data_IF_425173542188
#
_entry.id   IF_425173542188
#
_cell.length_a   1.000
_cell.length_b   1.000
_cell.length_c   1.000
_cell.angle_alpha   90.00
_cell.angle_beta   90.00
_cell.angle_gamma   90.00
#
_symmetry.space_group_name_H-M   'P 1'
#
loop_
_entity.id
_entity.type
_entity.pdbx_description
1 polymer ?
#
# COMPACT_ATOMS: atom_id res chain seq x y z
N UNK A 1 0.00 -6.73 -42.35
CA UNK A 1 -0.45 -5.63 -41.19
C UNK A 1 0.60 -5.76 -40.00
N UNK A 2 0.64 -4.59 -39.79
CA UNK A 2 1.62 -4.64 -38.27
C UNK A 2 0.84 -4.96 -37.26
N UNK A 3 1.20 -5.46 -36.29
CA UNK A 3 0.34 -4.70 -34.68
C UNK A 3 -0.29 -3.52 -34.86
N UNK A 4 0.57 -2.77 -34.43
CA UNK A 4 -0.23 -1.39 -34.22
C UNK A 4 -0.70 -1.19 -35.14
N UNK A 5 -0.76 -1.25 -36.72
CA UNK A 5 -1.92 -1.23 -37.65
C UNK A 5 -2.91 -1.48 -37.03
N UNK A 6 -3.24 -2.85 -36.98
CA UNK A 6 -4.38 -3.53 -36.36
C UNK A 6 -5.05 -3.17 -35.17
N UNK A 7 -3.78 -2.51 -34.29
CA UNK A 7 -4.84 -1.65 -32.85
C UNK A 7 -5.25 -0.07 -32.95
N UNK A 8 -4.49 0.00 -34.34
CA UNK A 8 -4.94 1.35 -34.88
C UNK A 8 -6.37 1.36 -35.28
N UNK A 9 -6.26 0.32 -36.29
CA UNK A 9 -7.95 0.00 -37.05
C UNK A 9 -9.12 -0.72 -35.88
N UNK A 10 -8.68 -1.27 -34.65
CA UNK A 10 -9.41 -1.67 -33.76
C UNK A 10 -10.06 -0.18 -33.15
N UNK A 11 -9.12 0.30 -32.83
CA UNK A 11 -9.35 1.91 -32.18
C UNK A 11 -10.74 2.65 -32.77
N UNK A 12 -10.73 2.50 -34.38
CA UNK A 12 -11.95 3.08 -35.03
C UNK A 12 -13.06 2.29 -34.93
N UNK A 13 -13.19 1.06 -33.93
CA UNK A 13 -14.21 0.41 -34.39
C UNK A 13 -13.94 -0.67 -34.78
N UNK A 14 -13.66 -0.77 -35.44
CA UNK A 14 -13.48 -1.96 -36.71
C UNK A 14 -13.54 -3.09 -35.74
N UNK A 15 -14.29 -3.85 -36.12
CA UNK A 15 -15.06 -5.33 -35.25
C UNK A 15 -13.92 -6.62 -35.90
N UNK A 16 -13.09 -6.69 -35.09
CA UNK A 16 -11.83 -8.20 -35.53
C UNK A 16 -12.50 -8.85 -36.50
N UNK A 17 -13.21 -10.22 -36.13
CA UNK A 17 -13.95 -11.54 -36.86
C UNK A 17 -14.78 -10.77 -37.83
N UNK A 18 -15.38 -9.79 -37.56
CA UNK A 18 -16.31 -9.76 -39.44
C UNK A 18 -15.52 -8.42 -40.10
N UNK A 19 -14.46 -7.45 -39.52
CA UNK A 19 -13.84 -6.66 -40.65
C UNK A 19 -12.83 -6.52 -40.58
N UNK A 20 -11.97 -7.78 -39.69
CA UNK A 20 -10.55 -8.00 -39.60
C UNK A 20 -9.62 -9.30 -39.96
N UNK A 21 -10.06 -10.10 -40.96
CA UNK A 21 -9.51 -11.48 -40.84
C UNK A 21 -7.97 -12.00 -40.71
N UNK A 22 -8.13 -12.90 -40.02
CA UNK A 22 -6.63 -13.57 -39.50
C UNK A 22 -6.53 -14.71 -40.67
N UNK A 23 -5.54 -14.42 -40.97
CA UNK A 23 -4.77 -15.46 -42.60
C UNK A 23 -3.41 -15.97 -42.34
N UNK A 24 -3.48 -17.50 -42.36
CA UNK A 24 -1.59 -17.91 -42.17
C UNK A 24 -1.01 -17.81 -43.18
N UNK A 25 -0.18 -17.15 -42.83
CA UNK A 25 1.21 -16.87 -44.19
C UNK A 25 2.11 -17.95 -43.85
N UNK A 26 3.23 -18.29 -44.78
CA UNK A 26 4.20 -19.15 -44.29
C UNK A 26 5.10 -18.76 -43.48
N UNK A 27 5.06 -16.92 -43.35
CA UNK A 27 5.62 -15.93 -42.36
C UNK A 27 5.60 -15.98 -41.37
N UNK A 28 4.07 -16.61 -40.63
CA UNK A 28 3.43 -16.02 -39.40
C UNK A 28 2.50 -15.89 -40.07
N UNK A 29 0.90 -15.42 -38.74
CA UNK A 29 0.04 -14.88 -38.52
C UNK A 29 -0.47 -13.53 -39.11
N UNK A 30 -1.47 -13.17 -40.19
CA UNK A 30 -1.44 -12.00 -40.65
C UNK A 30 -2.78 -11.45 -40.80
N UNK A 31 -2.82 -10.19 -41.05
CA UNK A 31 -4.31 -9.55 -40.62
C UNK A 31 -4.71 -9.03 -42.02
N UNK A 32 -6.26 -9.01 -42.13
CA UNK A 32 -6.35 -8.59 -43.36
C UNK A 32 -7.68 -7.59 -43.67
N UNK A 33 -8.01 -6.40 -43.68
CA UNK A 33 -9.42 -5.54 -43.34
C UNK A 33 -10.25 -5.84 -44.75
N UNK A 34 -11.03 -6.23 -44.73
CA UNK A 34 -12.77 -6.29 -45.50
C UNK A 34 -12.82 -4.86 -45.95
N UNK A 35 -12.45 -4.63 -47.28
CA UNK A 35 -13.43 -3.39 -48.18
C UNK A 35 -13.93 -3.96 -49.31
N UNK A 36 -14.97 -2.82 -49.68
CA UNK A 36 -15.45 -2.87 -51.32
C UNK A 36 -14.36 -1.88 -51.86
N UNK A 37 -13.96 -2.94 -53.04
CA UNK A 37 -13.54 -2.57 -54.45
C UNK A 37 -14.29 -1.33 -55.16
N UNK A 38 -13.68 -0.48 -56.12
CA UNK A 38 -14.59 0.40 -56.89
C UNK A 38 -15.13 -0.52 -57.78
N UNK A 39 -15.48 -1.74 -58.05
CA UNK A 39 -16.65 -2.57 -58.47
C UNK A 39 -17.55 -2.93 -57.44
N UNK A 40 -17.49 -2.57 -56.42
CA UNK A 40 -18.53 -2.59 -55.23
C UNK A 40 -18.42 -4.58 -54.80
N UNK A 41 -17.34 -5.16 -55.29
CA UNK A 41 -16.50 -6.46 -55.02
C UNK A 41 -16.06 -6.60 -53.37
N UNK A 42 -16.41 -7.52 -52.82
CA UNK A 42 -15.70 -7.32 -51.44
C UNK A 42 -14.49 -7.95 -51.72
N UNK A 43 -13.27 -7.38 -50.95
CA UNK A 43 -11.95 -7.46 -51.20
C UNK A 43 -11.22 -7.45 -49.75
N UNK A 44 -10.03 -7.87 -49.69
CA UNK A 44 -9.20 -8.15 -48.40
C UNK A 44 -8.05 -7.29 -48.81
N UNK A 45 -7.25 -6.15 -47.87
CA UNK A 45 -6.40 -5.50 -47.82
C UNK A 45 -5.91 -5.82 -46.62
N UNK A 46 -4.10 -6.48 -47.18
CA UNK A 46 -3.43 -6.23 -46.25
C UNK A 46 -2.20 -5.56 -45.42
N UNK A 47 -2.08 -4.68 -46.99
CA UNK A 47 -0.76 -4.16 -47.22
C UNK A 47 -1.92 -2.38 -46.94
N UNK A 48 -1.49 -1.86 -45.50
CA UNK A 48 -2.09 -0.73 -45.33
C UNK A 48 -0.97 1.08 -45.70
N UNK A 49 -0.27 0.41 -46.25
CA UNK A 49 0.81 1.73 -46.59
C UNK A 49 0.49 2.24 -47.81
N UNK A 50 -0.18 1.95 -48.92
CA UNK A 50 -1.15 2.41 -49.84
C UNK A 50 -2.15 3.35 -49.54
N UNK A 51 -2.15 4.91 -49.93
CA UNK A 51 -2.66 5.58 -49.52
C UNK A 51 -4.41 5.12 -50.73
N UNK A 52 -4.35 5.07 -51.76
CA UNK A 52 -5.66 4.32 -52.33
C UNK A 52 -5.75 3.66 -51.73
N UNK A 53 -5.49 1.90 -51.19
CA UNK A 53 -5.61 1.23 -50.12
C UNK A 53 -6.49 1.84 -49.10
N UNK A 54 -5.72 3.09 -48.61
CA UNK A 54 -6.54 3.85 -47.25
C UNK A 54 -7.89 4.61 -47.28
N UNK A 55 -7.61 5.05 -48.49
CA UNK A 55 -9.13 5.19 -49.46
C UNK A 55 -10.07 5.13 -49.20
N UNK A 56 -9.89 3.83 -49.70
CA UNK A 56 -10.73 2.40 -49.91
C UNK A 56 -11.43 2.00 -48.57
N UNK A 57 -10.53 1.99 -47.89
CA UNK A 57 -10.56 1.57 -46.03
C UNK A 57 -11.80 2.95 -45.39
N UNK A 58 -11.71 3.71 -45.77
CA UNK A 58 -11.89 4.69 -45.04
C UNK A 58 -13.45 5.51 -45.82
N UNK A 59 -13.68 5.61 -46.66
CA UNK A 59 -14.87 5.21 -47.72
C UNK A 59 -15.46 4.52 -47.05
N UNK A 60 -15.40 2.62 -46.98
CA UNK A 60 -15.88 1.68 -46.46
C UNK A 60 -16.42 1.55 -45.19
N UNK A 61 -15.67 1.84 -44.52
CA UNK A 61 -15.92 2.75 -42.44
C UNK A 61 -16.27 3.59 -42.56
N UNK A 62 -16.30 4.54 -43.32
CA UNK A 62 -16.84 5.95 -42.88
C UNK A 62 -16.41 6.64 -41.94
N UNK A 63 -15.01 6.82 -42.18
CA UNK A 63 -13.82 7.02 -41.18
C UNK A 63 -13.01 8.42 -42.09
N UNK A 64 -13.35 9.76 -41.67
CA UNK A 64 -11.96 10.32 -42.08
C UNK A 64 -10.38 10.20 -42.25
N UNK A 65 -9.91 9.90 -43.70
CA UNK A 65 -9.24 9.61 -44.21
C UNK A 65 -7.97 10.16 -43.20
N UNK A 66 -8.22 11.45 -43.09
CA UNK A 66 -7.08 12.19 -41.81
C UNK A 66 -6.46 11.17 -40.43
N UNK A 67 -8.15 11.04 -39.73
CA UNK A 67 -7.61 10.13 -38.69
C UNK A 67 -7.89 8.76 -38.89
N UNK A 68 -8.07 8.30 -40.17
CA UNK A 68 -7.16 6.77 -40.21
C UNK A 68 -5.97 6.53 -40.59
N UNK A 69 -5.49 7.78 -40.91
CA UNK A 69 -3.71 7.79 -41.24
C UNK A 69 -2.93 8.09 -40.12
N UNK A 70 -3.82 8.99 -38.96
CA UNK A 70 -3.11 9.53 -37.56
C UNK A 70 -3.18 7.53 -36.68
N UNK A 71 -4.40 7.09 -36.80
CA UNK A 71 -4.49 5.65 -35.96
C UNK A 71 -3.61 4.38 -36.66
N UNK A 72 -2.78 4.81 -38.15
CA UNK A 72 -2.05 3.79 -38.75
C UNK A 72 -0.56 4.04 -38.43
N UNK A 73 -0.10 5.19 -37.43
CA UNK A 73 1.29 5.65 -37.32
C UNK A 73 2.02 4.52 -35.78
N UNK A 74 3.04 3.97 -35.93
CA UNK A 74 3.60 3.60 -35.06
C UNK A 74 3.48 4.11 -33.66
N UNK A 75 3.50 5.34 -33.87
CA UNK A 75 3.32 6.06 -32.80
C UNK A 75 2.25 6.80 -32.55
N UNK A 76 1.10 6.20 -33.02
CA UNK A 76 -0.36 6.62 -32.11
C UNK A 76 -0.51 5.69 -31.46
N UNK A 77 -0.70 6.95 -30.16
CA UNK A 77 -2.03 6.31 -29.16
C UNK A 77 -3.13 6.47 -28.48
N UNK A 78 -4.18 5.45 -27.74
CA UNK A 78 -5.17 6.62 -27.14
C UNK A 78 -5.19 7.17 -26.36
N UNK A 79 -5.62 8.41 -26.27
CA UNK A 79 -5.56 9.22 -25.13
C UNK A 79 -5.83 8.80 -23.82
N UNK A 80 -4.80 8.92 -23.06
CA UNK A 80 -4.88 8.72 -21.57
C UNK A 80 -6.62 9.14 -21.35
N UNK A 81 -6.97 8.68 -19.80
CA UNK A 81 -8.43 8.88 -19.83
C UNK A 81 -8.10 9.03 -17.97
N UNK A 82 -8.29 10.12 -17.13
CA UNK A 82 -8.38 10.19 -15.74
C UNK A 82 -9.65 10.65 -15.87
N UNK A 83 -10.14 9.86 -13.91
CA UNK A 83 -11.35 10.38 -13.76
C UNK A 83 -10.73 10.27 -11.93
N UNK A 84 -11.19 11.74 -11.32
CA UNK A 84 -11.31 11.54 -10.08
C UNK A 84 -12.42 11.11 -9.19
N UNK A 85 -13.22 10.68 -8.57
CA UNK A 85 -14.45 10.18 -8.05
C UNK A 85 -14.34 10.70 -6.65
N UNK A 86 -14.31 11.51 -5.94
CA UNK A 86 -13.95 12.44 -4.31
C UNK A 86 -15.47 11.19 -3.57
N UNK A 87 -15.22 10.63 -3.06
CA UNK A 87 -16.11 10.06 -1.91
C UNK A 87 -16.24 10.67 -0.28
N UNK A 88 -17.14 9.94 0.46
CA UNK A 88 -17.28 10.42 1.81
C UNK A 88 -16.30 9.62 2.29
N UNK A 89 -16.19 8.49 2.15
CA UNK A 89 -15.11 7.35 2.98
C UNK A 89 -13.95 6.92 1.98
N UNK A 90 -13.59 7.32 0.89
CA UNK A 90 -12.53 7.23 0.55
C UNK A 90 -12.70 7.61 -1.19
N UNK A 91 -11.88 7.97 -1.66
CA UNK A 91 -11.52 8.47 -3.43
C UNK A 91 -10.98 7.55 -4.44
N UNK A 92 -11.73 7.77 -5.12
CA UNK A 92 -11.35 6.86 -6.14
C UNK A 92 -10.81 7.30 -7.77
N UNK A 93 -9.41 7.08 -7.89
CA UNK A 93 -8.71 7.56 -9.58
C UNK A 93 -8.79 6.42 -10.32
N UNK A 94 -9.47 6.77 -11.06
CA UNK A 94 -9.28 5.56 -12.40
C UNK A 94 -8.73 6.38 -13.46
N UNK A 95 -7.84 5.38 -14.11
CA UNK A 95 -7.02 5.74 -14.98
C UNK A 95 -7.45 4.66 -16.21
N UNK A 96 -7.67 5.03 -17.93
CA UNK A 96 -7.64 3.83 -19.05
C UNK A 96 -6.82 4.47 -19.73
N UNK A 97 -6.13 3.38 -20.66
CA UNK A 97 -5.41 4.02 -21.80
C UNK A 97 -3.93 4.40 -21.11
N UNK A 98 -3.82 3.33 -19.98
CA UNK A 98 -2.24 3.68 -19.76
C UNK A 98 -1.29 2.79 -20.52
N UNK A 99 -0.08 3.24 -20.69
CA UNK A 99 0.98 2.12 -20.74
C UNK A 99 1.08 1.41 -19.38
N UNK A 100 1.73 -0.40 -19.56
CA UNK A 100 2.48 -1.00 -18.81
C UNK A 100 3.10 -0.04 -17.79
N UNK A 101 4.45 0.60 -18.46
CA UNK A 101 5.34 1.43 -17.51
C UNK A 101 5.26 2.69 -17.23
N UNK A 102 3.86 3.06 -17.58
CA UNK A 102 3.63 4.75 -16.74
C UNK A 102 2.43 3.97 -15.30
N UNK A 103 1.72 2.53 -15.69
CA UNK A 103 0.89 2.42 -14.39
C UNK A 103 1.88 2.54 -13.28
N UNK A 104 2.91 2.90 -12.83
CA UNK A 104 3.64 2.08 -11.41
C UNK A 104 3.99 4.12 -10.86
N UNK A 105 3.91 5.06 -12.55
CA UNK A 105 4.36 6.49 -12.38
C UNK A 105 3.49 6.84 -11.88
N UNK A 106 2.49 7.02 -12.27
CA UNK A 106 0.71 6.84 -11.68
C UNK A 106 0.36 6.24 -10.75
N UNK A 107 0.52 5.49 -10.43
CA UNK A 107 0.68 5.21 -8.74
C UNK A 107 1.31 5.61 -7.58
N UNK A 108 2.63 5.85 -7.75
CA UNK A 108 3.35 6.60 -7.01
C UNK A 108 3.29 8.05 -7.16
N UNK A 109 2.57 8.09 -7.62
CA UNK A 109 2.55 9.92 -8.04
C UNK A 109 1.32 10.11 -6.85
N UNK A 110 0.37 9.21 -7.19
CA UNK A 110 -1.03 9.37 -6.21
C UNK A 110 -0.82 9.17 -4.83
N UNK A 111 -0.07 7.94 -4.62
CA UNK A 111 0.24 8.16 -3.32
C UNK A 111 1.26 8.87 -2.37
N UNK A 112 2.49 9.78 -2.75
CA UNK A 112 3.04 10.59 -2.85
C UNK A 112 2.60 12.28 -2.70
N UNK A 113 1.11 12.23 -3.75
CA UNK A 113 0.29 13.45 -3.28
C UNK A 113 -0.45 13.50 -2.42
N UNK A 114 -0.53 12.67 -1.19
CA UNK A 114 -1.87 12.52 -0.24
C UNK A 114 -0.62 13.22 0.74
N UNK A 115 -1.54 14.27 1.58
CA UNK A 115 -0.69 15.11 2.86
C UNK A 115 -1.03 14.29 4.19
N UNK A 116 -2.01 12.82 4.14
CA UNK A 116 -2.12 12.20 5.18
C UNK A 116 -1.78 10.70 4.81
N UNK A 117 -1.51 10.04 6.28
CA UNK A 117 -1.87 8.74 5.94
C UNK A 117 -2.96 8.21 5.69
N UNK A 118 -2.62 6.96 4.32
CA UNK A 118 -3.62 6.01 3.82
C UNK A 118 -3.92 4.82 3.68
N UNK A 119 -5.05 4.22 3.73
CA UNK A 119 -5.25 3.05 3.21
C UNK A 119 -5.87 2.92 2.09
N UNK A 120 -5.23 2.30 1.04
CA UNK A 120 -5.48 2.11 -0.39
C UNK A 120 -6.10 0.68 -0.93
N UNK A 121 -7.14 0.44 -1.92
CA UNK A 121 -6.56 -0.50 -2.82
C UNK A 121 -6.51 -0.73 -4.35
N UNK A 122 -5.63 -1.35 -5.22
CA UNK A 122 -5.44 -0.91 -6.20
C UNK A 122 -6.36 -2.38 -6.99
N UNK A 123 -6.67 -1.95 -8.27
CA UNK A 123 -7.53 -2.74 -9.09
C UNK A 123 -6.83 -2.73 -10.36
N UNK A 124 -6.30 -3.86 -11.17
CA UNK A 124 -6.07 -3.75 -12.86
C UNK A 124 -6.64 -3.77 -13.57
N UNK A 125 -7.36 -3.38 -15.12
CA UNK A 125 -7.79 -4.05 -16.18
C UNK A 125 -6.26 -4.39 -16.65
N UNK A 126 -7.16 -5.46 -17.50
CA UNK A 126 -5.94 -6.15 -18.70
C UNK A 126 -6.52 -6.88 -19.52
N UNK A 127 -6.11 -6.57 -21.05
CA UNK A 127 -6.94 -7.61 -21.67
C UNK A 127 -5.79 -8.62 -22.12
N UNK A 128 -6.04 -10.18 -22.34
CA UNK A 128 -5.77 -11.08 -22.75
C UNK A 128 -6.18 -11.55 -24.32
N UNK A 129 -5.16 -11.77 -24.89
CA UNK A 129 -5.42 -12.60 -26.36
C UNK A 129 -5.48 -13.64 -26.29
N UNK A 130 -5.47 -14.80 -26.88
CA UNK A 130 -5.79 -15.92 -27.00
C UNK A 130 -4.58 -16.25 -28.24
N UNK A 131 -3.29 -17.15 -27.94
CA UNK A 131 -2.39 -17.63 -28.17
C UNK A 131 -2.48 -17.91 -29.86
N UNK A 132 -3.50 -18.82 -29.98
CA UNK A 132 -3.81 -19.21 -31.63
C UNK A 132 -4.01 -18.22 -32.55
N UNK A 133 -4.86 -16.80 -32.11
CA UNK A 133 -6.04 -15.69 -32.97
C UNK A 133 -6.04 -14.23 -32.13
N UNK A 134 -4.67 -13.81 -32.36
CA UNK A 134 -4.55 -12.70 -31.67
C UNK A 134 -5.14 -11.74 -31.72
N UNK A 135 -6.56 -12.06 -32.41
CA UNK A 135 -8.73 -11.14 -32.71
C UNK A 135 -9.04 -11.35 -31.45
N UNK A 136 -9.09 -12.50 -31.12
CA UNK A 136 -9.60 -12.67 -29.92
C UNK A 136 -8.96 -12.15 -28.64
N UNK A 137 -9.83 -11.27 -27.94
CA UNK A 137 -9.31 -10.65 -27.16
C UNK A 137 -10.41 -10.72 -25.40
N UNK A 138 -10.22 -11.13 -24.28
CA UNK A 138 -10.69 -10.71 -23.39
C UNK A 138 -10.26 -9.58 -22.58
N UNK A 139 -11.27 -8.53 -22.33
CA UNK A 139 -10.94 -7.49 -22.05
C UNK A 139 -11.26 -7.71 -20.46
N UNK A 140 -10.51 -7.52 -19.06
CA UNK A 140 -11.06 -7.91 -17.42
C UNK A 140 -10.93 -6.12 -17.03
N UNK A 141 -11.95 -5.49 -16.97
CA UNK A 141 -12.24 -4.26 -15.69
C UNK A 141 -11.51 -4.55 -14.71
N UNK A 142 -11.49 -3.37 -14.10
CA UNK A 142 -10.70 -3.19 -12.65
C UNK A 142 -11.84 -3.68 -11.75
N UNK A 143 -11.92 -4.89 -11.02
CA UNK A 143 -13.05 -4.84 -9.55
C UNK A 143 -12.19 -5.05 -8.33
N UNK A 144 -12.69 -4.03 -7.42
CA UNK A 144 -11.90 -4.21 -5.98
C UNK A 144 -12.73 -5.90 -5.53
N UNK A 145 -13.50 -6.14 -5.79
CA UNK A 145 -14.64 -7.46 -5.61
C UNK A 145 -14.16 -8.97 -6.19
N UNK A 146 -12.92 -8.95 -7.23
CA UNK A 146 -11.79 -9.84 -7.44
C UNK A 146 -10.63 -10.13 -7.57
N UNK A 147 -10.16 -11.00 -6.97
CA UNK A 147 -9.14 -11.09 -6.19
C UNK A 147 -7.99 -11.27 -7.70
N UNK A 148 -8.39 -12.10 -8.45
CA UNK A 148 -7.59 -11.59 -9.74
C UNK A 148 -7.85 -10.23 -10.76
N UNK A 149 -8.15 -9.22 -10.68
CA UNK A 149 -8.20 -7.98 -10.81
C UNK A 149 -7.40 -7.38 -9.28
N UNK A 150 -7.27 -7.73 -8.07
CA UNK A 150 -6.76 -6.93 -7.48
C UNK A 150 -5.22 -7.30 -7.21
N UNK A 151 -4.53 -5.98 -7.39
CA UNK A 151 -3.02 -6.23 -7.12
C UNK A 151 -2.38 -6.52 -5.97
N UNK A 152 -3.19 -6.50 -4.77
CA UNK A 152 -2.37 -7.16 -3.39
C UNK A 152 -3.09 -7.70 -2.64
N UNK A 153 -4.11 -8.11 -3.20
CA UNK A 153 -4.88 -9.29 -2.45
C UNK A 153 -5.88 -8.26 -1.11
N UNK A 154 -4.93 -7.32 -0.57
CA UNK A 154 -5.98 -6.74 0.03
C UNK A 154 -5.59 -5.08 0.69
N UNK A 155 -6.43 -4.08 0.78
CA UNK A 155 -5.73 -2.86 0.75
C UNK A 155 -4.55 -3.07 1.70
N UNK A 156 -3.48 -1.86 1.11
CA UNK A 156 -2.26 -1.48 2.05
C UNK A 156 -2.33 -0.55 2.64
N UNK A 157 -1.29 0.05 3.23
CA UNK A 157 -1.36 1.13 4.21
C UNK A 157 -0.07 1.67 3.79
N UNK A 158 -0.17 3.45 3.92
CA UNK A 158 1.15 3.89 3.55
C UNK A 158 0.52 4.79 4.92
N UNK A 159 1.82 4.42 5.54
CA UNK A 159 2.08 6.13 6.74
C UNK A 159 2.87 6.27 6.64
N UNK A 160 4.06 6.75 5.46
CA UNK A 160 5.10 7.16 5.31
C UNK A 160 5.31 7.56 3.58
N UNK A 161 5.99 8.62 3.41
CA UNK A 161 6.58 8.86 2.04
C UNK A 161 7.45 7.64 1.52
N UNK A 162 8.12 7.10 2.55
CA UNK A 162 9.09 5.77 2.55
C UNK A 162 8.12 4.34 1.97
N UNK A 163 7.22 4.45 2.54
CA UNK A 163 6.09 3.21 2.76
C UNK A 163 5.57 3.31 0.91
N UNK A 164 5.01 4.21 0.21
CA UNK A 164 4.96 4.91 -0.56
C UNK A 164 5.74 4.37 -2.09
N UNK A 165 6.84 4.80 -1.87
CA UNK A 165 7.70 3.98 -2.58
C UNK A 165 8.37 2.46 -2.71
N UNK A 166 8.04 1.89 -1.18
CA UNK A 166 8.50 0.23 -1.25
C UNK A 166 7.25 -0.16 -1.75
N UNK A 167 6.07 0.16 -1.45
CA UNK A 167 4.72 -0.51 -2.38
C UNK A 167 4.70 -0.03 -3.81
N UNK A 168 5.26 0.83 -4.52
CA UNK A 168 5.38 0.61 -5.70
C UNK A 168 6.40 -0.27 -6.21
N UNK A 169 7.57 -0.54 -4.98
CA UNK A 169 8.66 -1.67 -6.03
C UNK A 169 7.90 -2.86 -5.72
N UNK A 170 7.20 -2.94 -4.88
CA UNK A 170 6.59 -4.53 -4.25
C UNK A 170 5.28 -5.35 -5.61
N UNK A 171 4.55 -3.16 -6.06
CA UNK A 171 3.90 -3.63 -7.05
C UNK A 171 4.35 -4.32 -8.53
N UNK A 172 5.48 -3.75 -8.47
CA UNK A 172 6.25 -4.14 -9.82
C UNK A 172 6.93 -5.46 -9.98
N UNK A 173 6.91 -5.91 -8.67
CA UNK A 173 7.11 -7.65 -8.79
C UNK A 173 5.52 -8.92 -8.54
N UNK A 174 4.66 -7.79 -8.18
CA UNK A 174 3.20 -8.51 -8.04
C UNK A 174 2.45 -8.93 -9.24
N UNK A 175 2.81 -7.65 -10.26
CA UNK A 175 1.64 -7.79 -11.57
C UNK A 175 1.49 -8.53 -12.63
N UNK A 176 3.43 -9.44 -12.46
CA UNK A 176 3.57 -10.25 -13.70
C UNK A 176 3.30 -12.03 -13.22
N UNK A 177 2.65 -12.19 -11.81
CA UNK A 177 3.10 -13.57 -11.25
C UNK A 177 1.47 -14.02 -10.81
N UNK A 178 0.89 -13.01 -10.46
CA UNK A 178 -0.78 -13.24 -9.32
C UNK A 178 -2.03 -12.71 -9.33
N UNK A 179 -2.34 -11.50 -10.56
CA UNK A 179 -3.03 -10.92 -10.69
C UNK A 179 -3.82 -10.97 -11.80
N UNK A 180 -2.75 -12.01 -12.71
CA UNK A 180 -3.94 -12.24 -13.80
C UNK A 180 -4.31 -13.60 -13.67
N UNK A 181 -5.73 -14.01 -14.56
CA UNK A 181 -6.57 -14.86 -14.54
C UNK A 181 -6.61 -15.19 -15.72
N UNK A 182 -5.89 -16.37 -16.23
CA UNK A 182 -5.58 -17.18 -17.54
C UNK A 182 -6.91 -17.87 -17.64
N UNK A 183 -7.52 -18.42 -16.58
CA UNK A 183 -8.08 -19.67 -16.92
C UNK A 183 -7.83 -20.90 -18.05
N UNK A 184 -7.42 -20.41 -19.18
CA UNK A 184 -7.01 -21.66 -19.92
C UNK A 184 -5.59 -21.11 -20.15
N UNK A 185 -4.43 -22.35 -20.87
CA UNK A 185 -3.51 -22.33 -21.15
C UNK A 185 -3.41 -21.06 -22.63
N UNK A 186 -4.59 -21.00 -23.35
CA UNK A 186 -4.54 -20.33 -24.77
C UNK A 186 -4.51 -19.32 -24.57
N UNK A 187 -4.73 -18.61 -23.22
CA UNK A 187 -4.72 -17.06 -23.03
C UNK A 187 -3.55 -16.83 -22.52
N UNK A 188 -2.70 -15.25 -23.21
CA UNK A 188 -1.67 -14.81 -23.17
C UNK A 188 -2.15 -13.04 -22.40
N UNK A 189 -1.52 -12.76 -21.75
CA UNK A 189 -1.20 -11.21 -21.30
C UNK A 189 -0.90 -10.41 -22.43
N UNK A 190 -1.89 -9.73 -23.15
CA UNK A 190 -1.53 -8.62 -23.85
C UNK A 190 -0.99 -7.21 -23.46
N UNK A 191 -1.85 -7.21 -22.15
CA UNK A 191 -1.15 -5.18 -21.82
C UNK A 191 -2.21 -5.12 -20.29
N UNK A 192 -1.52 -4.23 -19.14
CA UNK A 192 -2.60 -3.53 -18.91
C UNK A 192 -2.38 -2.41 -18.89
N UNK A 193 -4.32 -1.85 -19.66
CA UNK A 193 -4.56 -0.58 -19.85
C UNK A 193 -5.19 0.15 -19.07
N UNK A 194 -5.84 -0.02 -17.78
CA UNK A 194 -6.56 0.46 -17.09
C UNK A 194 -6.19 -0.05 -15.73
N UNK A 195 -6.14 1.12 -14.59
CA UNK A 195 -6.88 1.13 -13.28
C UNK A 195 -7.24 1.60 -12.37
N UNK A 196 -7.97 0.92 -11.13
CA UNK A 196 -8.52 2.08 -10.31
C UNK A 196 -8.20 1.90 -9.13
N UNK A 197 -7.97 3.07 -8.39
CA UNK A 197 -6.95 2.84 -6.82
C UNK A 197 -8.26 3.67 -6.16
N UNK A 198 -8.12 3.23 -5.06
CA UNK A 198 -9.76 3.38 -4.10
C UNK A 198 -8.78 4.20 -2.79
N UNK A 199 -8.70 5.03 -2.47
CA UNK A 199 -8.06 5.70 -1.18
C UNK A 199 -8.79 5.98 -0.27
N UNK A 200 -8.91 5.30 0.64
CA UNK A 200 -9.65 5.86 2.47
C UNK A 200 -9.42 6.59 2.86
N UNK A 201 -10.21 7.23 3.35
CA UNK A 201 -9.66 8.56 4.44
C UNK A 201 -9.49 7.57 5.76
N UNK A 202 -7.93 7.79 6.30
CA UNK A 202 -7.96 7.77 7.59
C UNK A 202 -7.25 8.80 8.35
N UNK A 203 -9.07 8.73 9.22
CA UNK A 203 -8.98 9.74 10.01
C UNK A 203 -7.78 9.37 11.44
N UNK A 204 -6.19 9.54 11.05
CA UNK A 204 -5.92 9.17 12.31
C UNK A 204 -4.63 10.29 12.69
N UNK A 205 -5.41 11.32 13.25
CA UNK A 205 -4.95 12.27 13.55
C UNK A 205 -5.03 12.42 14.57
N UNK A 206 -3.54 12.60 15.56
CA UNK A 206 -3.56 13.15 16.65
C UNK A 206 -3.84 13.86 17.28
N UNK A 207 -4.41 14.08 18.38
CA UNK A 207 -5.29 15.38 18.80
C UNK A 207 -6.72 15.75 18.54
N UNK A 208 -7.43 15.33 17.33
CA UNK A 208 -8.03 15.64 16.69
C UNK A 208 -9.50 15.44 17.78
N UNK A 209 -9.70 14.58 19.10
CA UNK A 209 -10.77 14.66 19.66
C UNK A 209 -10.61 14.50 20.76
N UNK A 210 -11.52 14.40 21.42
CA UNK A 210 -11.58 14.62 22.79
C UNK A 210 -11.58 13.09 23.37
N UNK A 211 -10.10 12.86 23.99
CA UNK A 211 -9.36 11.57 23.95
C UNK A 211 -10.71 10.84 25.35
N UNK A 212 -11.43 9.66 24.98
CA UNK A 212 -11.96 9.05 26.01
C UNK A 212 -11.40 7.31 26.24
N UNK A 213 -10.41 7.44 26.68
CA UNK A 213 -9.27 6.41 27.67
C UNK A 213 -10.19 6.03 28.13
N UNK A 214 -10.09 4.78 28.05
CA UNK A 214 -10.75 3.10 28.14
C UNK A 214 -10.21 2.65 29.99
N UNK A 215 -10.87 2.18 31.03
CA UNK A 215 -10.26 1.58 31.83
C UNK A 215 -8.69 1.20 31.79
N UNK A 216 -9.24 0.30 30.93
CA UNK A 216 -7.76 -0.83 30.67
C UNK A 216 -6.85 0.27 30.35
N UNK A 217 -6.95 0.75 29.52
CA UNK A 217 -5.27 1.77 29.54
C UNK A 217 -5.41 2.48 30.76
N UNK A 218 -6.34 2.97 31.42
CA UNK A 218 -5.94 3.82 32.50
C UNK A 218 -5.29 3.10 33.77
N UNK A 219 -5.09 2.08 33.56
CA UNK A 219 -4.93 0.69 34.32
C UNK A 219 -3.19 0.83 34.36
N UNK A 220 -2.85 0.53 33.32
CA UNK A 220 -0.99 0.25 32.73
C UNK A 220 -0.30 2.05 33.42
N UNK A 221 -0.05 1.31 34.23
CA UNK A 221 0.88 2.00 35.10
C UNK A 221 2.28 2.59 33.80
N UNK A 222 2.61 2.17 32.93
CA UNK A 222 3.84 2.51 31.94
C UNK A 222 3.06 2.90 30.59
N UNK A 223 2.03 3.37 31.16
CA UNK A 223 1.49 4.27 29.44
C UNK A 223 1.00 5.85 30.70
N UNK A 224 1.13 7.28 30.16
CA UNK A 224 1.21 8.11 30.44
C UNK A 224 0.30 8.83 29.87
N UNK A 225 -0.76 9.48 30.50
CA UNK A 225 -1.62 10.38 29.60
C UNK A 225 -1.12 11.91 30.63
N UNK A 226 -1.21 12.81 29.78
CA UNK A 226 -0.71 14.09 30.22
C UNK A 226 -2.38 14.84 30.17
N UNK A 227 -2.26 15.88 31.45
CA UNK A 227 -3.28 16.63 31.64
C UNK A 227 -3.31 17.65 30.60
N UNK A 228 -4.26 17.64 29.73
CA UNK A 228 -4.38 18.58 28.66
C UNK A 228 -5.96 18.95 28.55
N UNK A 229 -6.14 20.66 28.38
CA UNK A 229 -7.29 20.87 27.57
C UNK A 229 -8.04 19.89 26.72
N UNK A 230 -9.56 19.71 26.86
CA UNK A 230 -10.06 18.32 25.87
C UNK A 230 -9.45 19.65 24.70
N UNK A 231 -9.55 19.02 23.13
CA UNK A 231 -9.34 18.90 22.13
C UNK A 231 -7.72 19.58 21.88
N UNK A 232 -7.03 19.54 22.34
CA UNK A 232 -5.75 20.69 22.18
C UNK A 232 -5.03 20.36 21.78
N UNK A 233 -4.84 19.48 20.57
CA UNK A 233 -4.24 18.65 19.41
C UNK A 233 -2.70 18.75 20.16
N UNK A 234 -2.68 18.75 20.97
CA UNK A 234 -1.26 19.03 21.32
C UNK A 234 -0.46 17.52 22.59
N UNK A 235 -0.94 16.59 22.24
CA UNK A 235 -1.18 15.41 23.04
C UNK A 235 0.30 14.67 22.36
N UNK A 236 1.12 14.72 21.57
CA UNK A 236 1.82 14.55 20.40
C UNK A 236 3.81 15.25 21.53
N UNK A 237 2.92 16.48 21.05
CA UNK A 237 3.88 17.30 21.85
C UNK A 237 4.49 17.63 22.99
N UNK A 238 3.44 16.98 24.12
CA UNK A 238 3.46 17.06 25.32
C UNK A 238 4.18 15.41 25.79
N UNK A 239 4.12 14.42 24.61
CA UNK A 239 4.97 13.07 24.70
C UNK A 239 6.45 13.89 24.60
N UNK A 240 6.76 14.23 23.47
CA UNK A 240 8.02 14.41 22.45
C UNK A 240 8.89 15.77 24.00
N UNK A 241 7.74 17.10 24.51
CA UNK A 241 8.46 17.50 25.53
C UNK A 241 9.15 16.74 26.32
N UNK A 242 8.23 15.90 27.26
CA UNK A 242 8.38 15.00 28.55
C UNK A 242 9.67 14.25 28.06
N UNK A 243 9.73 13.42 26.55
CA UNK A 243 10.90 12.58 26.17
C UNK A 243 12.22 13.48 26.49
N UNK A 244 12.23 14.37 26.14
CA UNK A 244 13.53 15.33 25.26
C UNK A 244 14.29 15.77 26.80
N UNK A 245 13.41 15.48 28.11
CA UNK A 245 13.78 16.25 29.63
C UNK A 245 15.04 14.83 30.33
N UNK A 246 15.96 15.31 30.26
CA UNK A 246 17.06 14.14 30.74
C UNK A 246 17.36 14.80 32.10
N UNK A 247 17.71 13.88 33.36
CA UNK A 247 17.62 13.88 34.56
C UNK A 247 16.41 14.14 35.41
N UNK A 248 16.08 14.71 35.89
CA UNK A 248 15.13 14.90 36.82
C UNK A 248 13.50 15.16 35.84
N UNK A 249 12.63 14.12 35.57
CA UNK A 249 11.73 14.65 34.88
C UNK A 249 10.60 15.17 35.57
N UNK A 250 10.00 16.54 34.81
CA UNK A 250 9.19 17.27 35.63
C UNK A 250 7.51 16.44 35.77
N UNK A 251 7.03 17.06 36.67
CA UNK A 251 5.43 16.70 37.17
C UNK A 251 4.66 16.92 36.05
N UNK A 252 3.76 16.03 35.46
CA UNK A 252 3.24 16.09 34.30
C UNK A 252 1.97 17.07 34.62
N UNK A 253 2.14 17.72 35.21
CA UNK A 253 1.21 19.02 35.49
C UNK A 253 1.76 20.16 35.04
N UNK A 254 3.31 20.18 34.87
CA UNK A 254 3.92 20.85 35.07
C UNK A 254 4.47 21.05 33.39
N UNK A 255 4.08 20.27 32.49
CA UNK A 255 4.29 20.65 30.99
C UNK A 255 4.26 21.60 30.30
N UNK A 256 3.97 22.59 30.68
CA UNK A 256 2.84 23.51 29.41
C UNK A 256 4.43 23.97 28.83
N UNK A 257 5.27 24.78 29.51
CA UNK A 257 6.41 26.17 29.02
C UNK A 257 6.93 24.89 28.05
N UNK A 258 7.47 23.74 28.38
CA UNK A 258 8.44 22.31 27.70
C UNK A 258 7.45 22.48 26.58
N UNK A 259 6.15 21.99 26.18
CA UNK A 259 5.35 21.73 25.14
C UNK A 259 5.17 22.84 24.49
N UNK A 260 5.55 24.13 25.05
CA UNK A 260 5.36 25.15 24.16
C UNK A 260 6.61 25.59 23.54
N UNK A 261 7.58 24.87 24.18
CA UNK A 261 8.94 24.94 23.56
C UNK A 261 9.31 23.99 22.05
N UNK A 262 8.78 23.10 22.30
CA UNK A 262 8.51 22.03 21.30
C UNK A 262 7.97 22.58 20.41
N UNK A 263 6.94 23.16 20.35
CA UNK A 263 6.01 23.67 19.52
C UNK A 263 6.70 25.16 18.58
N UNK A 264 7.25 25.66 19.23
CA UNK A 264 8.08 26.60 18.78
C UNK A 264 8.78 26.02 17.69
N UNK A 265 9.63 24.93 18.41
CA UNK A 265 10.99 24.42 17.81
C UNK A 265 10.63 23.77 16.61
N UNK A 266 9.21 22.96 16.28
CA UNK A 266 8.44 22.16 15.15
C UNK A 266 8.50 23.54 14.41
N UNK A 267 7.24 24.80 15.02
CA UNK A 267 7.10 25.64 13.97
C UNK A 267 8.35 26.04 13.07
N UNK A 268 9.12 26.46 13.25
CA UNK A 268 10.85 27.04 13.17
C UNK A 268 11.38 26.25 12.13
N UNK A 269 11.02 24.93 12.61
CA UNK A 269 11.94 23.29 11.30
C UNK A 269 11.00 23.76 10.14
N UNK A 270 9.73 24.42 10.38
CA UNK A 270 8.31 24.16 9.09
C UNK A 270 8.68 25.52 8.58
N UNK A 271 9.75 26.51 8.72
CA UNK A 271 9.94 27.87 8.21
C UNK A 271 8.89 28.69 8.80
N UNK A 272 8.05 28.55 9.68
CA UNK A 272 7.51 29.68 10.16
C UNK A 272 7.75 30.04 11.60
N UNK A 273 8.51 30.83 11.73
CA UNK A 273 9.20 32.31 12.50
C UNK A 273 8.06 33.03 13.04
N UNK A 274 7.83 32.69 14.10
CA UNK A 274 6.32 33.56 15.27
C UNK A 274 7.13 34.75 16.12
N UNK A 275 6.84 35.87 16.16
CA UNK A 275 7.08 36.72 17.37
C UNK A 275 6.59 36.12 18.57
N UNK A 276 6.79 36.70 19.61
CA UNK A 276 6.13 36.27 21.31
C UNK A 276 4.30 36.68 20.96
N UNK A 277 4.31 38.18 20.71
CA UNK A 277 3.09 38.51 20.67
C UNK A 277 2.13 37.52 19.68
N UNK A 278 2.77 36.78 18.60
CA UNK A 278 2.09 35.87 17.27
C UNK A 278 1.44 34.41 18.11
N UNK A 279 2.94 34.45 19.06
CA UNK A 279 3.02 32.67 18.84
C UNK A 279 1.93 32.14 19.61
N UNK A 280 1.38 32.97 20.71
CA UNK A 280 0.30 32.60 21.56
C UNK A 280 -1.29 31.78 20.49
N UNK A 281 -1.19 32.49 19.63
CA UNK A 281 -2.31 32.31 19.25
C UNK A 281 -2.06 30.89 17.52
N UNK A 282 -1.01 31.03 17.19
CA UNK A 282 -0.43 29.84 16.81
C UNK A 282 -0.35 28.49 17.47
N UNK A 283 0.28 28.70 18.57
CA UNK A 283 0.18 27.60 19.91
C UNK A 283 -1.47 27.27 19.73
N UNK A 284 -2.51 27.84 20.30
CA UNK A 284 -3.81 27.30 20.50
C UNK A 284 -4.15 26.73 19.29
N UNK A 285 -4.02 27.43 18.13
CA UNK A 285 -4.97 27.03 16.69
C UNK A 285 -4.27 25.58 15.86
N UNK A 286 -2.92 25.02 16.85
CA UNK A 286 -2.10 23.76 16.60
C UNK A 286 -3.14 22.88 15.52
N UNK A 287 -2.95 22.76 14.40
CA UNK A 287 -3.49 21.26 14.07
C UNK A 287 -3.55 20.22 14.42
N UNK A 288 -4.01 19.15 14.33
CA UNK A 288 -4.26 17.98 14.79
C UNK A 288 -2.96 17.35 13.71
N UNK A 289 -2.40 16.51 14.65
CA UNK A 289 -0.93 16.07 14.21
C UNK A 289 -1.29 14.39 13.45
N UNK A 290 -1.30 14.27 11.98
CA UNK A 290 -1.11 13.12 11.08
C UNK A 290 0.05 11.94 10.98
N UNK A 291 -0.38 10.69 11.60
CA UNK A 291 0.60 10.01 11.85
C UNK A 291 1.82 9.70 10.36
N UNK A 292 1.09 10.67 9.41
CA UNK A 292 2.33 10.47 8.35
C UNK A 292 3.08 11.24 8.28
N UNK A 293 2.77 12.60 9.53
CA UNK A 293 3.76 13.96 9.55
C UNK A 293 5.02 13.70 10.83
N UNK A 294 4.80 12.20 11.05
CA UNK A 294 5.76 11.60 12.03
C UNK A 294 7.11 11.88 11.76
N UNK A 295 7.14 11.77 10.73
CA UNK A 295 9.00 11.34 10.02
C UNK A 295 9.95 13.12 10.10
N UNK A 296 8.75 14.35 9.99
CA UNK A 296 8.91 15.92 9.80
C UNK A 296 9.08 15.99 11.68
N UNK A 297 8.83 15.21 12.60
CA UNK A 297 8.92 15.21 14.08
C UNK A 297 10.63 14.58 14.41
N UNK A 298 10.93 13.41 13.82
CA UNK A 298 11.78 12.75 13.76
C UNK A 298 12.88 13.47 13.40
N UNK A 299 12.63 14.00 12.38
CA UNK A 299 13.60 15.03 11.48
C UNK A 299 14.12 16.26 12.53
N UNK A 300 13.11 16.70 13.28
CA UNK A 300 12.95 17.92 13.89
C UNK A 300 13.36 18.05 15.23
N UNK A 301 13.69 17.05 15.79
CA UNK A 301 13.92 16.70 17.22
C UNK A 301 15.36 15.87 17.43
N UNK A 302 15.33 14.63 16.27
CA UNK A 302 16.35 13.87 16.25
C UNK A 302 16.28 12.54 17.06
N UNK A 303 14.37 12.19 17.35
CA UNK A 303 14.40 11.17 17.75
C UNK A 303 13.44 10.21 16.71
N UNK A 304 13.97 9.14 16.91
CA UNK A 304 12.81 7.55 16.17
C UNK A 304 11.31 8.03 16.99
N UNK A 305 10.39 7.84 16.15
CA UNK A 305 9.25 7.61 17.03
C UNK A 305 8.63 6.63 16.83
N UNK A 306 7.90 6.03 17.81
CA UNK A 306 7.00 4.20 17.16
C UNK A 306 5.77 4.48 18.20
N UNK A 307 4.84 4.15 17.00
CA UNK A 307 3.42 4.11 18.18
C UNK A 307 3.14 2.81 17.51
N UNK A 308 2.44 3.10 18.91
CA UNK A 308 1.69 1.64 19.10
C UNK A 308 0.09 1.89 19.48
N UNK A 309 -0.78 0.76 19.06
CA UNK A 309 -1.95 0.35 19.22
C UNK A 309 -2.32 -0.82 20.16
N UNK A 310 -3.81 -0.17 20.62
CA UNK A 310 -4.24 -1.67 21.49
C UNK A 310 -5.68 -2.00 21.01
N UNK A 311 -5.77 -3.03 21.24
CA UNK A 311 -7.53 -3.92 20.55
C UNK A 311 -7.53 -3.88 21.72
N UNK A 312 -8.79 -3.33 22.56
CA UNK A 312 -9.32 -3.21 24.10
C UNK A 312 -9.82 -4.48 24.12
N UNK A 313 -10.46 -5.46 23.37
CA UNK A 313 -11.05 -6.56 23.25
C UNK A 313 -10.12 -7.94 23.77
N UNK A 314 -9.14 -7.81 23.26
CA UNK A 314 -8.38 -8.89 23.27
C UNK A 314 -6.75 -8.17 24.14
N UNK A 315 -7.04 -6.91 24.24
CA UNK A 315 -5.81 -6.24 24.85
C UNK A 315 -4.32 -6.47 24.30
N UNK A 316 -4.48 -6.97 23.05
CA UNK A 316 -3.16 -7.33 22.40
C UNK A 316 -2.90 -6.16 21.79
N UNK A 317 -1.22 -5.70 21.90
CA UNK A 317 -0.22 -4.37 21.67
C UNK A 317 0.25 -4.81 20.21
N UNK A 318 -0.04 -3.90 19.02
CA UNK A 318 0.75 -4.17 17.53
C UNK A 318 1.29 -3.01 17.81
N UNK A 319 2.76 -2.78 17.39
CA UNK A 319 3.19 -1.65 16.40
C UNK A 319 2.27 -1.64 15.45
N UNK A 320 2.52 -0.21 15.52
CA UNK A 320 1.66 0.04 14.00
C UNK A 320 2.61 0.59 12.79
N UNK A 321 3.56 1.64 13.36
CA UNK A 321 4.53 2.32 12.64
C UNK A 321 5.98 2.71 13.69
N UNK A 322 6.84 2.08 12.61
CA UNK A 322 8.28 1.73 13.08
C UNK A 322 8.95 2.60 12.73
N UNK A 323 9.89 3.40 13.25
CA UNK A 323 10.97 4.39 12.86
C UNK A 323 11.70 3.68 11.86
N UNK A 324 11.86 4.42 10.45
CA UNK A 324 12.83 4.58 9.75
C UNK A 324 14.64 4.83 9.68
N UNK A 325 14.55 5.68 10.90
CA UNK A 325 15.77 6.63 11.46
C UNK A 325 16.55 5.80 12.65
N UNK A 326 17.85 6.21 12.53
CA UNK A 326 18.81 5.72 13.55
C UNK A 326 19.34 6.54 14.62
N UNK A 327 18.37 7.63 14.59
CA UNK A 327 18.59 8.52 15.85
C UNK A 327 18.87 7.62 17.34
N UNK A 328 19.62 8.23 18.18
CA UNK A 328 19.55 8.08 19.59
C UNK A 328 19.15 7.72 20.18
N UNK A 329 17.76 7.98 20.13
CA UNK A 329 16.72 8.24 21.17
C UNK A 329 15.46 7.82 20.28
N UNK A 330 14.41 7.23 21.25
CA UNK A 330 13.38 6.63 20.46
C UNK A 330 11.85 6.57 21.76
N UNK A 331 11.17 7.34 21.04
CA UNK A 331 10.16 8.13 21.64
C UNK A 331 8.72 6.75 21.55
N UNK A 332 8.27 6.50 22.35
CA UNK A 332 7.24 5.50 22.19
C UNK A 332 5.68 5.72 22.90
N UNK A 333 5.03 5.75 21.94
CA UNK A 333 3.82 6.66 21.80
C UNK A 333 2.29 5.28 21.84
N UNK A 334 1.55 5.51 23.03
CA UNK A 334 0.13 4.53 22.47
C UNK A 334 -0.68 5.49 22.05
N UNK A 335 -1.34 5.32 20.77
CA UNK A 335 -2.47 5.53 19.94
C UNK A 335 -3.46 4.85 20.10
N UNK A 336 -4.75 5.90 20.83
CA UNK A 336 -5.84 5.28 20.85
C UNK A 336 -6.91 6.55 20.95
N UNK A 337 -8.36 5.92 19.83
CA UNK A 337 -9.25 7.12 19.80
C UNK A 337 -8.55 8.46 19.39
N UNK A 338 -7.36 8.47 18.36
CA UNK A 338 -7.14 9.85 17.90
C UNK A 338 -6.33 11.03 19.17
N UNK A 339 -5.79 10.28 20.00
CA UNK A 339 -4.87 10.78 20.92
C UNK A 339 -4.00 9.79 21.25
N UNK A 340 -2.49 10.38 21.82
CA UNK A 340 -1.33 10.06 21.88
C UNK A 340 -0.76 9.96 23.50
N UNK A 341 -0.41 9.29 23.98
CA UNK A 341 0.15 8.93 25.57
C UNK A 341 1.32 8.26 25.26
N UNK A 342 2.13 8.79 26.15
CA UNK A 342 3.49 7.89 25.89
C UNK A 342 3.64 6.85 27.16
N UNK A 343 4.61 5.86 26.21
CA UNK A 343 5.05 4.65 27.07
C UNK A 343 6.43 5.11 27.41
N UNK A 344 6.03 4.80 28.88
CA UNK A 344 8.09 4.93 29.44
C UNK A 344 8.73 3.92 29.45
N UNK A 345 7.70 2.71 29.04
CA UNK A 345 8.69 1.41 29.35
C UNK A 345 8.32 0.39 28.77
N UNK A 346 8.77 0.39 27.28
CA UNK A 346 8.28 -0.74 26.22
C UNK A 346 8.05 -2.37 26.83
N UNK A 347 9.32 -2.30 27.20
CA UNK A 347 9.09 -4.11 27.49
C UNK A 347 8.25 -4.05 28.39
N UNK A 348 7.84 -3.71 29.65
CA UNK A 348 7.13 -4.29 30.60
C UNK A 348 5.46 -3.48 29.71
N UNK A 349 5.61 -2.54 28.79
CA UNK A 349 4.41 -2.15 27.95
C UNK A 349 3.88 -3.54 27.13
N UNK A 350 4.80 -4.30 26.82
CA UNK A 350 4.52 -5.13 25.64
C UNK A 350 4.39 -6.45 26.45
N UNK A 351 4.77 -6.30 28.13
CA UNK A 351 4.69 -7.73 28.59
C UNK A 351 5.72 -8.62 27.92
N UNK A 352 6.82 -8.13 27.70
CA UNK A 352 8.46 -9.01 27.63
C UNK A 352 8.85 -8.91 28.48
N UNK A 353 9.60 -9.92 29.42
CA UNK A 353 10.06 -8.55 31.10
C UNK A 353 11.41 -9.94 30.99
N UNK A 354 12.27 -9.42 30.46
CA UNK A 354 13.65 -9.98 30.21
C UNK A 354 14.16 -9.97 31.63
N UNK A 355 14.97 -10.84 31.98
CA UNK A 355 15.90 -11.57 33.13
C UNK A 355 17.42 -11.03 32.89
N UNK A 356 17.55 -9.83 34.03
CA UNK A 356 19.32 -9.20 33.70
C UNK A 356 20.31 -10.31 34.06
N UNK A 357 19.95 -11.90 34.37
CA UNK A 357 21.11 -12.38 34.70
C UNK A 357 21.24 -13.40 33.53
N UNK A 358 20.50 -13.38 33.09
CA UNK A 358 20.22 -14.61 31.83
C UNK A 358 19.34 -14.17 30.53
N UNK A 359 19.44 -12.94 30.04
CA UNK A 359 18.67 -12.49 29.43
C UNK A 359 17.23 -13.63 28.70
N UNK A 360 17.04 -14.29 29.61
CA UNK A 360 15.63 -15.17 29.12
C UNK A 360 14.58 -13.81 29.48
N UNK A 361 13.52 -14.11 28.11
CA UNK A 361 12.18 -13.03 28.18
C UNK A 361 10.99 -13.93 28.59
N UNK A 362 10.19 -13.32 29.33
CA UNK A 362 9.46 -13.57 29.94
C UNK A 362 8.08 -13.67 29.53
N UNK A 363 6.76 -13.92 29.21
CA UNK A 363 5.33 -13.22 28.66
C UNK A 363 4.63 -12.81 29.78
N UNK A 364 5.21 -12.87 31.39
CA UNK A 364 5.08 -12.18 32.08
C UNK A 364 5.59 -11.92 33.58
N UNK A 365 5.28 -11.03 34.49
CA UNK A 365 6.22 -10.45 35.20
C UNK A 365 6.20 -11.28 36.48
N UNK A 366 5.44 -12.27 36.49
CA UNK A 366 5.17 -13.06 37.61
C UNK A 366 5.98 -14.54 37.16
N UNK A 367 6.16 -14.73 35.94
CA UNK A 367 7.14 -15.92 35.30
C UNK A 367 8.38 -15.53 35.32
N UNK A 368 9.16 -14.22 34.92
CA UNK A 368 9.93 -13.23 35.50
C UNK A 368 10.67 -13.76 37.09
N UNK A 369 9.58 -12.92 38.14
CA UNK A 369 9.70 -13.11 39.35
C UNK A 369 9.92 -14.65 39.87
N UNK A 370 9.24 -15.63 39.14
CA UNK A 370 9.54 -17.28 39.50
C UNK A 370 11.10 -17.90 39.39
N UNK A 371 10.96 -16.99 38.12
CA UNK A 371 12.31 -17.49 37.94
C UNK A 371 13.16 -16.90 38.34
N UNK A 372 13.30 -16.03 38.62
CA UNK A 372 14.33 -15.05 39.74
C UNK A 372 14.71 -15.74 40.96
N UNK A 373 13.37 -16.25 41.84
CA UNK A 373 13.60 -17.39 42.88
C UNK A 373 13.61 -18.52 42.84
N UNK A 374 13.27 -19.23 41.73
CA UNK A 374 13.86 -20.76 41.51
C UNK A 374 15.73 -20.43 41.19
N UNK A 375 16.21 -19.57 41.41
CA UNK A 375 17.63 -19.89 41.05
C UNK A 375 17.92 -19.56 39.75
N UNK A 376 18.31 -18.08 38.92
CA UNK A 376 18.31 -18.04 37.33
C UNK A 376 20.30 -18.51 37.48
N UNK A 377 20.07 -20.32 37.23
CA UNK A 377 20.92 -20.81 36.42
C UNK A 377 21.36 -20.56 35.38
N UNK A 378 22.55 -19.64 34.87
CA UNK A 378 22.77 -19.92 33.27
C UNK A 378 22.74 -21.79 32.70
N UNK A 379 21.37 -21.75 32.19
CA UNK A 379 20.98 -22.39 31.31
C UNK A 379 21.90 -22.82 30.00
N UNK A 380 23.59 -23.16 30.22
CA UNK A 380 24.28 -23.43 28.80
C UNK A 380 23.48 -24.67 28.25
N UNK A 381 22.99 -23.69 26.77
CA UNK A 381 22.47 -24.78 25.96
C UNK A 381 23.91 -26.38 25.93
N UNK A 382 23.27 -26.88 26.46
CA UNK A 382 23.82 -28.21 25.49
C UNK A 382 23.76 -28.69 24.30
N UNK A 383 25.07 -27.89 23.44
CA UNK A 383 25.46 -28.10 21.77
C UNK A 383 24.28 -28.72 21.34
N UNK A 384 24.28 -28.12 20.18
CA UNK A 384 22.99 -28.70 19.01
C UNK A 384 24.08 -30.08 18.34
N UNK A 385 23.02 -30.93 18.39
CA UNK A 385 23.07 -32.29 18.25
C UNK A 385 24.17 -31.81 16.68
N UNK A 386 25.52 -32.54 16.65
CA UNK A 386 25.84 -32.69 15.39
C UNK A 386 25.23 -33.32 14.33
N UNK A 387 24.46 -34.02 14.28
CA UNK A 387 24.22 -34.94 13.08
C UNK A 387 22.39 -34.60 13.80
N UNK A 388 21.73 -34.27 12.62
CA UNK A 388 20.20 -34.30 12.76
C UNK A 388 19.80 -35.70 12.81
N UNK A 389 19.04 -36.20 13.78
CA UNK A 389 17.88 -37.14 14.26
C UNK A 389 16.89 -36.33 13.29
N UNK A 390 16.96 -37.58 12.16
CA UNK A 390 15.30 -37.72 11.15
C UNK A 390 14.63 -38.73 12.06
N UNK A 391 13.59 -37.47 12.47
CA UNK A 391 12.18 -38.33 12.90
C UNK A 391 12.15 -39.73 12.00
N UNK A 392 11.84 -40.62 12.90
CA UNK A 392 11.03 -41.85 11.68
C UNK A 392 10.10 -42.22 12.54
N UNK A 393 8.65 -41.83 11.71
CA UNK A 393 7.50 -42.27 12.34
C UNK A 393 7.08 -43.42 12.78
N UNK A 394 6.33 -43.53 13.99
CA UNK A 394 6.36 -45.05 14.34
C UNK A 394 5.67 -45.49 13.50
N UNK A 395 6.38 -46.98 13.29
CA UNK A 395 4.80 -47.84 12.07
C UNK A 395 3.34 -47.71 12.68
N UNK A 396 2.36 -47.84 11.88
CA UNK A 396 0.91 -47.47 11.74
C UNK A 396 0.49 -48.67 12.44
N UNK A 397 -0.24 -48.89 13.32
CA UNK A 397 -0.73 -49.86 14.48
C UNK A 397 -2.08 -50.54 13.50
N UNK A 398 -2.36 -50.34 12.51
CA UNK A 398 -3.25 -50.48 11.41
C UNK A 398 -3.22 -51.91 11.20
N UNK A 399 -1.87 -52.72 11.06
CA UNK A 399 -1.78 -54.26 10.93
C UNK A 399 -2.36 -54.91 11.77
N UNK A 400 -2.26 -54.81 12.95
CA UNK A 400 -2.49 -54.82 14.33
C UNK A 400 -3.82 -54.67 14.64
N UNK A 401 -4.46 -54.24 14.06
CA UNK A 401 -6.31 -54.01 14.17
C UNK A 401 -6.58 -54.62 12.95
N UNK A 402 -6.50 -55.43 12.05
CA UNK A 402 -6.68 -55.87 10.73
C UNK A 402 -6.53 -57.36 11.42
N UNK A 403 -5.59 -57.71 12.30
CA UNK A 403 -5.81 -59.23 12.69
C UNK A 403 -6.48 -59.43 13.55
N UNK A 404 -7.46 -58.45 14.09
CA UNK A 404 -8.70 -58.70 15.30
C UNK A 404 -10.00 -59.05 14.62
N UNK A 405 -9.78 -58.67 13.41
CA UNK A 405 -11.40 -59.11 12.69
C UNK A 405 -11.43 -60.08 11.68
N UNK A 406 -10.72 -61.10 11.71
CA UNK A 406 -10.66 -62.25 10.61
C UNK A 406 -10.27 -63.10 11.83
#
# INVERSE_FOLDING_TARGET
>A
MRDYELEGLKSLGLKGKTDIVAWRAKTGLQYRVKVRNTTGRLVYISDLRSEKKQKLIADYYKVPIKKLKERLLSTYRPTERFRHIPGKNADEYVYQNLRDDEFYDRLEQVLLQQDNALKFQVAIGYTLVDKNDPLVEKNHAPSFNNDKTTLFGHPMVVNTRNDAKSIVKQARRLVLDNCIDYNESIWVLKSINQFSLRVYHRNHKLGSEAAVISEVIRLKKHVVNFPQPPQSNKCLMFCIAYHLQEGDKPARDRMSALTKAVVRKYLAYKGQVYTDKKFPAAYKNLPPVDIYQLSDFEDCFKINIEVYMMDEATEEFRRAIESKNTYDSTLNILSHNNHAMLITDITRFIGKHECSKCEMVFISAEKLRNHKMNKCDKAYFKSFVKAATMYRPTPNKINAMLERLF
#
